data_IF_105323594780
#
_entry.id   IF_105323594780
#
_cell.length_a   1.000
_cell.length_b   1.000
_cell.length_c   1.000
_cell.angle_alpha   90.00
_cell.angle_beta   90.00
_cell.angle_gamma   90.00
#
_symmetry.space_group_name_H-M   'P 1'
#
loop_
_entity.id
_entity.type
_entity.pdbx_description
1 polymer ?
#
# COMPACT_ATOMS: atom_id res chain seq x y z
N UNK A 1 -16.27 2.23 20.07
CA UNK A 1 -17.25 3.44 19.11
C UNK A 1 -15.98 3.40 18.10
N UNK A 2 -16.48 3.27 16.92
CA UNK A 2 -15.98 3.10 15.63
C UNK A 2 -15.96 4.76 14.81
N UNK A 3 -16.68 5.90 15.57
CA UNK A 3 -16.93 7.23 14.62
C UNK A 3 -15.99 7.75 14.66
N UNK A 4 -14.41 8.05 14.65
CA UNK A 4 -13.42 8.13 13.71
C UNK A 4 -13.28 7.39 12.73
N UNK A 5 -13.17 6.38 12.52
CA UNK A 5 -13.47 5.42 10.70
C UNK A 5 -14.97 5.79 10.08
N UNK A 6 -15.60 6.05 10.89
CA UNK A 6 -16.60 6.32 10.01
C UNK A 6 -16.78 7.81 9.56
N UNK A 7 -16.17 8.97 9.97
CA UNK A 7 -16.10 10.18 9.30
C UNK A 7 -15.27 10.08 8.46
N UNK A 8 -13.94 9.33 8.85
CA UNK A 8 -12.99 9.34 7.90
C UNK A 8 -13.51 8.52 6.33
N UNK A 9 -14.36 7.43 6.67
CA UNK A 9 -14.95 7.14 5.47
C UNK A 9 -15.58 8.35 4.69
N UNK A 10 -16.98 8.52 5.35
CA UNK A 10 -17.41 9.48 5.09
C UNK A 10 -16.88 10.76 4.36
N UNK A 11 -16.15 11.33 5.08
CA UNK A 11 -14.70 12.91 4.80
C UNK A 11 -14.27 12.34 3.26
N UNK A 12 -13.21 11.00 3.12
CA UNK A 12 -12.89 10.54 1.64
C UNK A 12 -13.65 10.20 0.59
N UNK A 13 -14.93 10.00 0.39
CA UNK A 13 -15.78 9.64 -0.50
C UNK A 13 -17.24 10.73 -0.52
N UNK A 14 -17.10 11.73 0.41
CA UNK A 14 -18.58 12.56 0.08
C UNK A 14 -17.79 13.38 -1.01
N UNK A 15 -16.87 14.26 -0.97
CA UNK A 15 -15.98 15.08 -2.36
C UNK A 15 -16.33 14.02 -3.67
N UNK A 16 -16.28 12.97 -4.12
CA UNK A 16 -16.35 11.93 -5.25
C UNK A 16 -17.66 11.58 -5.29
N UNK A 17 -19.11 12.17 -4.64
CA UNK A 17 -20.67 11.87 -4.58
C UNK A 17 -20.52 10.49 -4.23
N UNK A 18 -19.69 10.26 -3.41
CA UNK A 18 -19.70 8.39 -2.79
C UNK A 18 -19.92 8.35 -1.40
N UNK A 19 -20.81 9.59 -0.70
CA UNK A 19 -20.72 9.92 0.72
C UNK A 19 -22.06 8.68 1.11
N UNK A 20 -22.76 8.99 0.10
CA UNK A 20 -23.97 8.01 0.65
C UNK A 20 -24.26 6.37 -0.04
N UNK A 21 -22.77 6.11 -0.55
CA UNK A 21 -22.08 4.68 -1.34
C UNK A 21 -21.17 3.91 -0.49
N UNK A 22 -21.16 3.92 0.70
CA UNK A 22 -20.29 2.87 1.72
C UNK A 22 -20.49 2.20 2.84
N UNK A 23 -20.12 0.95 2.70
CA UNK A 23 -20.46 0.64 4.01
C UNK A 23 -19.61 -0.06 4.85
N UNK A 24 -19.83 -0.09 6.63
CA UNK A 24 -18.80 -0.49 7.19
C UNK A 24 -19.57 -1.60 8.07
N UNK A 25 -19.59 -2.88 8.51
CA UNK A 25 -20.06 -3.51 9.18
C UNK A 25 -18.92 -3.64 10.19
N UNK A 26 -19.16 -3.16 11.13
CA UNK A 26 -18.27 -3.53 12.72
C UNK A 26 -18.04 -5.05 13.21
N UNK A 27 -17.67 -5.01 14.25
CA UNK A 27 -17.18 -6.45 14.93
C UNK A 27 -18.49 -6.67 15.72
N UNK A 28 -19.39 -6.27 15.91
CA UNK A 28 -20.77 -6.44 16.15
C UNK A 28 -21.48 -7.01 15.17
N UNK A 29 -21.51 -7.08 13.93
CA UNK A 29 -22.39 -6.89 12.80
C UNK A 29 -22.75 -5.67 12.53
N UNK A 30 -22.97 -4.80 12.97
CA UNK A 30 -24.06 -3.67 12.96
C UNK A 30 -23.28 -2.69 11.36
N UNK A 31 -24.51 -2.42 10.57
CA UNK A 31 -24.01 -1.68 9.43
C UNK A 31 -23.77 -0.33 9.47
N UNK A 32 -22.57 0.39 8.95
CA UNK A 32 -22.68 2.09 9.25
C UNK A 32 -22.29 2.69 7.71
N UNK A 33 -23.22 3.77 7.53
CA UNK A 33 -23.28 4.33 6.05
C UNK A 33 -24.68 3.60 5.67
N UNK A 34 -24.24 2.43 4.29
CA UNK A 34 -25.38 2.21 4.09
C UNK A 34 -25.90 1.38 4.58
N UNK A 35 -27.34 1.16 5.03
CA UNK A 35 -27.88 0.21 5.99
C UNK A 35 -28.20 -1.38 5.18
N UNK A 36 -28.27 -2.53 6.16
CA UNK A 36 -28.03 -3.40 5.77
C UNK A 36 -28.85 -4.23 4.55
N UNK A 37 -30.08 -3.83 4.53
CA UNK A 37 -31.19 -4.15 3.50
C UNK A 37 -30.74 -3.63 1.99
N UNK A 38 -30.17 -2.28 2.54
CA UNK A 38 -29.68 -1.64 0.97
C UNK A 38 -28.17 -2.57 0.66
N UNK A 39 -27.49 -3.02 1.33
CA UNK A 39 -26.28 -3.42 1.05
C UNK A 39 -26.37 -4.88 0.60
N UNK A 40 -27.63 -5.79 1.43
CA UNK A 40 -27.81 -6.69 0.44
C UNK A 40 -28.41 -6.55 -0.75
N UNK A 41 -29.55 -5.88 -1.30
CA UNK A 41 -29.66 -5.57 -2.95
C UNK A 41 -28.57 -5.57 -3.50
N UNK A 42 -27.47 -4.86 -2.96
CA UNK A 42 -26.27 -4.12 -3.85
C UNK A 42 -25.03 -5.67 -3.89
N UNK A 43 -25.61 -6.29 -3.07
CA UNK A 43 -24.37 -7.73 -3.53
C UNK A 43 -25.18 -8.73 -4.09
N UNK A 44 -26.60 -8.54 -3.84
CA UNK A 44 -27.27 -9.64 -5.11
C UNK A 44 -27.51 -8.98 -6.21
N UNK A 45 -27.22 -8.36 -6.29
CA UNK A 45 -27.37 -7.51 -8.23
C UNK A 45 -25.73 -7.39 -8.58
N UNK A 46 -24.57 -7.44 -8.07
CA UNK A 46 -22.99 -7.05 -8.33
C UNK A 46 -22.78 -8.28 -8.76
N UNK A 47 -22.07 -8.14 -10.27
CA UNK A 47 -21.11 -8.60 -10.76
C UNK A 47 -20.02 -9.11 -10.47
N UNK A 48 -19.57 -8.47 -9.78
CA UNK A 48 -18.17 -8.44 -9.81
C UNK A 48 -17.34 -7.77 -8.09
N UNK A 49 -17.04 -8.46 -7.39
CA UNK A 49 -16.21 -8.01 -5.82
C UNK A 49 -14.73 -8.14 -6.52
N UNK A 50 -14.35 -6.78 -5.64
CA UNK A 50 -13.38 -6.43 -6.12
C UNK A 50 -13.12 -5.71 -4.59
N UNK A 51 -11.57 -6.65 -3.82
CA UNK A 51 -10.98 -6.42 -2.85
C UNK A 51 -9.32 -6.38 -3.31
N UNK A 52 -9.36 -5.05 -2.46
CA UNK A 52 -8.05 -4.40 -2.34
C UNK A 52 -6.81 -4.97 -1.63
N UNK A 53 -5.90 -5.40 -1.50
CA UNK A 53 -5.21 -5.42 -0.30
C UNK A 53 -5.94 -5.50 1.24
N UNK A 54 -6.04 -7.08 2.15
CA UNK A 54 -6.65 -6.60 3.11
C UNK A 54 -8.10 -5.75 3.29
N UNK A 55 -8.48 -5.45 2.92
CA UNK A 55 -9.90 -4.15 2.70
C UNK A 55 -10.79 -5.63 2.91
N UNK A 56 -10.70 -6.41 3.01
CA UNK A 56 -11.89 -7.65 3.64
C UNK A 56 -11.14 -8.94 3.64
N UNK A 57 -10.89 -9.68 4.79
CA UNK A 57 -10.27 -11.12 5.32
C UNK A 57 -11.52 -11.53 5.42
N UNK A 58 -12.89 -11.67 5.61
CA UNK A 58 -14.21 -12.22 6.24
C UNK A 58 -15.29 -12.57 4.92
N UNK A 59 -15.52 -13.61 5.03
CA UNK A 59 -16.50 -14.03 4.16
C UNK A 59 -17.73 -13.95 4.54
N UNK A 60 -18.46 -13.27 3.87
CA UNK A 60 -20.21 -13.43 4.19
C UNK A 60 -20.62 -14.35 3.13
N UNK A 61 -21.81 -15.12 3.23
CA UNK A 61 -22.63 -15.68 1.91
C UNK A 61 -23.05 -15.02 1.24
N UNK A 62 -23.20 -13.71 1.53
CA UNK A 62 -23.27 -12.13 0.02
C UNK A 62 -22.52 -12.18 -0.32
N UNK A 63 -21.03 -12.15 -0.05
CA UNK A 63 -19.70 -12.02 -0.87
C UNK A 63 -19.71 -13.25 -1.99
N UNK A 64 -19.41 -14.45 -1.25
CA UNK A 64 -19.35 -16.04 -2.08
C UNK A 64 -20.29 -15.79 -3.05
N UNK A 65 -21.67 -15.64 -3.17
CA UNK A 65 -22.87 -15.22 -4.27
C UNK A 65 -22.45 -14.45 -5.59
N UNK A 66 -21.26 -13.31 -4.88
CA UNK A 66 -21.09 -13.01 -5.73
C UNK A 66 -20.28 -13.79 -7.27
N UNK A 67 -20.92 -13.40 -8.87
CA UNK A 67 -20.07 -14.01 -9.66
C UNK A 67 -18.55 -14.10 -10.02
N UNK A 68 -18.10 -13.10 -9.51
CA UNK A 68 -16.38 -12.75 -9.88
C UNK A 68 -16.23 -12.10 -8.76
N UNK A 69 -14.94 -12.99 -8.08
CA UNK A 69 -14.39 -12.62 -6.90
C UNK A 69 -12.41 -11.85 -7.21
N UNK A 70 -12.40 -11.23 -7.25
CA UNK A 70 -11.20 -10.49 -7.86
C UNK A 70 -10.55 -10.14 -6.47
N UNK A 71 -8.84 -10.70 -6.53
CA UNK A 71 -8.37 -9.98 -5.20
C UNK A 71 -7.07 -8.99 -5.93
N UNK A 72 -6.58 -7.89 -5.17
CA UNK A 72 -5.17 -6.77 -5.94
C UNK A 72 -4.32 -6.79 -4.78
N UNK A 73 -3.48 -7.43 -5.04
CA UNK A 73 -2.58 -7.90 -3.94
C UNK A 73 -1.50 -6.24 -4.22
N UNK A 74 -1.60 -5.46 -2.96
CA UNK A 74 -0.30 -4.12 -3.09
C UNK A 74 0.92 -4.44 -2.60
N UNK A 75 1.12 -5.65 -1.64
CA UNK A 75 2.16 -6.16 -0.87
C UNK A 75 3.07 -7.39 -1.45
N UNK A 76 3.25 -6.95 -2.67
CA UNK A 76 3.69 -8.30 -3.63
C UNK A 76 5.37 -8.68 -2.76
N UNK A 77 5.21 -10.25 -2.46
CA UNK A 77 6.14 -10.91 -2.37
C UNK A 77 5.82 -11.69 -0.37
N UNK A 78 5.20 -10.45 0.18
CA UNK A 78 4.59 -11.08 1.57
C UNK A 78 3.41 -11.85 1.28
N UNK A 79 2.64 -11.73 0.50
CA UNK A 79 1.69 -12.41 -0.01
C UNK A 79 2.02 -14.08 -0.32
N UNK A 80 2.42 -13.96 -0.93
CA UNK A 80 3.60 -15.07 -1.67
C UNK A 80 4.31 -15.73 -0.90
N UNK A 81 5.02 -15.39 0.10
CA UNK A 81 5.89 -15.90 0.77
C UNK A 81 5.64 -16.39 2.30
N UNK A 82 4.07 -15.97 2.60
CA UNK A 82 2.98 -16.29 3.35
C UNK A 82 2.15 -17.76 3.08
N UNK A 83 1.48 -17.41 1.92
CA UNK A 83 1.51 -18.54 0.75
C UNK A 83 2.41 -19.87 0.92
N UNK A 84 3.52 -19.71 0.73
CA UNK A 84 4.37 -20.46 0.66
C UNK A 84 4.94 -21.28 1.77
N UNK A 85 4.95 -20.76 2.69
CA UNK A 85 5.54 -20.94 4.25
C UNK A 85 4.18 -21.79 4.97
N UNK A 86 2.75 -21.37 4.40
CA UNK A 86 1.75 -22.47 4.78
C UNK A 86 1.26 -23.75 4.32
N UNK A 87 1.78 -23.88 3.07
CA UNK A 87 2.01 -24.91 2.34
C UNK A 87 3.58 -26.07 2.68
N UNK A 88 4.47 -25.13 2.99
CA UNK A 88 5.77 -26.08 3.50
C UNK A 88 5.22 -26.62 5.34
N UNK A 89 4.14 -25.84 5.77
CA UNK A 89 4.04 -25.89 7.43
C UNK A 89 2.49 -27.46 7.21
N UNK A 90 1.52 -27.06 6.03
CA UNK A 90 0.50 -27.80 6.22
C UNK A 90 0.19 -28.81 6.09
N UNK A 91 1.71 -29.79 5.75
CA UNK A 91 1.62 -31.04 5.49
C UNK A 91 1.38 -32.29 7.23
N UNK A 92 0.40 -31.51 8.15
CA UNK A 92 0.34 -31.88 9.21
C UNK A 92 -1.05 -31.84 9.64
N UNK A 93 -2.17 -30.76 9.60
CA UNK A 93 -3.16 -29.92 10.11
C UNK A 93 -3.67 -29.11 9.08
N UNK A 94 -5.23 -29.51 8.47
CA UNK A 94 -5.77 -28.68 7.73
C UNK A 94 -6.40 -27.54 8.10
N UNK A 95 -6.33 -27.34 9.64
CA UNK A 95 -6.74 -26.13 10.11
C UNK A 95 -6.00 -24.90 9.76
N UNK A 96 -4.68 -25.32 9.65
CA UNK A 96 -3.44 -24.35 9.06
C UNK A 96 -3.68 -23.76 7.46
N UNK A 97 -4.63 -24.11 6.54
CA UNK A 97 -4.73 -24.15 5.41
C UNK A 97 -5.54 -22.61 5.07
N UNK A 98 -6.11 -21.46 6.34
CA UNK A 98 -6.74 -20.95 6.18
C UNK A 98 -6.39 -19.84 5.11
N UNK A 99 -5.31 -19.70 5.21
CA UNK A 99 -4.57 -18.33 3.84
C UNK A 99 -5.02 -19.06 2.49
N UNK A 100 -4.84 -20.11 2.40
CA UNK A 100 -4.64 -21.21 1.09
C UNK A 100 -6.20 -21.11 0.43
N UNK A 101 -6.75 -21.28 1.62
CA UNK A 101 -8.39 -21.82 1.41
C UNK A 101 -8.95 -20.09 1.19
N UNK A 102 -8.49 -19.46 1.30
CA UNK A 102 -9.08 -17.82 1.72
C UNK A 102 -8.49 -17.06 -0.07
N UNK A 103 -7.12 -17.80 -0.38
CA UNK A 103 -7.23 -17.18 -1.47
C UNK A 103 -7.82 -18.26 -2.99
N UNK A 104 -8.23 -19.42 -2.84
CA UNK A 104 -8.67 -20.85 -3.74
C UNK A 104 -10.44 -20.25 -3.91
N UNK A 105 -10.95 -18.65 -3.15
CA UNK A 105 -12.11 -18.69 -3.35
C UNK A 105 -12.22 -17.19 -4.38
N UNK A 106 -11.26 -16.64 -4.67
CA UNK A 106 -11.05 -16.19 -6.20
C UNK A 106 -10.89 -16.44 -7.33
N UNK A 107 -11.47 -15.63 -8.10
CA UNK A 107 -11.50 -16.12 -9.43
C UNK A 107 -10.33 -15.21 -10.21
N UNK A 108 -10.16 -14.54 -9.90
CA UNK A 108 -8.64 -13.76 -10.69
C UNK A 108 -8.23 -13.24 -9.26
N UNK A 109 -6.91 -13.12 -9.26
CA UNK A 109 -5.81 -12.82 -8.35
C UNK A 109 -4.50 -11.74 -9.48
N UNK A 110 -4.76 -10.65 -8.78
CA UNK A 110 -4.11 -9.19 -9.30
C UNK A 110 -2.75 -9.51 -8.24
N UNK A 111 -1.33 -8.48 -8.78
CA UNK A 111 -0.78 -7.91 -7.92
C UNK A 111 0.35 -6.77 -8.82
N UNK A 112 0.77 -5.80 -7.70
CA UNK A 112 1.48 -5.02 -7.91
C UNK A 112 3.12 -5.10 -8.30
N UNK A 113 3.14 -6.63 -7.72
CA UNK A 113 4.75 -7.16 -7.90
C UNK A 113 4.78 -7.66 -9.46
N UNK A 114 5.23 -6.73 -10.23
CA UNK A 114 5.42 -7.03 -12.17
C UNK A 114 6.30 -8.36 -12.26
N UNK A 115 7.07 -8.75 -11.42
CA UNK A 115 7.95 -9.98 -11.29
C UNK A 115 7.51 -11.05 -10.64
N UNK A 116 6.63 -10.78 -9.99
CA UNK A 116 5.58 -11.92 -9.79
C UNK A 116 5.18 -13.27 -10.25
N UNK A 117 5.16 -14.75 -9.94
CA UNK A 117 5.18 -15.60 -11.18
C UNK A 117 6.23 -15.93 -12.35
N UNK A 118 7.28 -14.71 -12.47
CA UNK A 118 7.87 -14.86 -13.74
C UNK A 118 9.77 -15.71 -12.92
N UNK A 119 10.57 -15.95 -13.86
CA UNK A 119 12.16 -15.94 -13.26
C UNK A 119 12.56 -14.93 -12.69
N UNK A 120 12.12 -13.36 -13.22
CA UNK A 120 12.92 -12.57 -11.93
C UNK A 120 12.82 -12.47 -10.85
N UNK A 121 11.55 -12.90 -10.26
CA UNK A 121 11.21 -13.21 -9.04
C UNK A 121 11.29 -14.56 -8.40
N UNK A 122 11.95 -15.00 -7.51
CA UNK A 122 12.21 -16.45 -7.29
C UNK A 122 10.97 -16.91 -5.92
N UNK A 123 9.87 -16.17 -5.71
CA UNK A 123 9.40 -16.43 -4.60
C UNK A 123 8.24 -17.47 -5.33
N UNK A 124 8.10 -18.60 -4.83
CA UNK A 124 6.64 -19.56 -5.00
C UNK A 124 5.78 -18.77 -5.39
N UNK A 125 5.02 -18.87 -6.15
CA UNK A 125 3.59 -18.44 -6.33
C UNK A 125 2.36 -19.76 -5.92
N UNK A 126 3.01 -20.60 -5.68
CA UNK A 126 1.76 -21.93 -5.30
C UNK A 126 0.86 -22.09 -6.58
N UNK A 127 -0.07 -22.76 -5.96
CA UNK A 127 -1.05 -23.24 -7.67
C UNK A 127 -1.62 -21.88 -8.02
N UNK A 128 -1.08 -20.55 -7.94
CA UNK A 128 -2.62 -19.40 -7.68
C UNK A 128 -1.28 -18.68 -9.07
N UNK A 129 -1.70 -17.74 -10.36
CA UNK A 129 -1.73 -17.32 -11.03
C UNK A 129 -1.71 -15.84 -10.97
N UNK A 130 -0.76 -14.98 -10.58
CA UNK A 130 -1.07 -13.57 -10.43
C UNK A 130 -0.99 -12.89 -11.69
N UNK A 131 -1.51 -12.15 -11.73
CA UNK A 131 -1.86 -10.84 -13.07
C UNK A 131 -1.35 -9.60 -12.75
N UNK A 132 -0.15 -9.15 -13.37
CA UNK A 132 0.00 -7.92 -12.72
C UNK A 132 -0.14 -6.67 -13.35
N UNK A 133 -0.98 -5.90 -12.75
CA UNK A 133 -1.10 -4.45 -12.80
C UNK A 133 -0.68 -3.39 -11.98
N UNK A 134 -1.29 -2.43 -12.00
CA UNK A 134 -0.61 -0.95 -11.26
C UNK A 134 -1.80 -0.27 -10.66
N UNK A 135 -1.73 0.17 -9.38
CA UNK A 135 -2.44 1.15 -8.94
C UNK A 135 -2.77 2.39 -9.83
N UNK A 136 -4.44 2.68 -10.31
CA UNK A 136 -4.39 3.36 -11.11
C UNK A 136 -4.30 4.77 -10.59
N UNK A 137 -3.89 5.91 -11.26
CA UNK A 137 -4.24 7.06 -10.18
C UNK A 137 -5.01 8.21 -11.25
N UNK A 138 -5.37 8.85 -10.43
CA UNK A 138 -6.19 10.17 -11.15
C UNK A 138 -5.55 11.21 -11.06
N UNK A 139 -4.78 11.58 -12.46
CA UNK A 139 -3.92 12.70 -12.48
C UNK A 139 -4.63 14.13 -12.50
N UNK A 140 -5.69 14.07 -12.60
CA UNK A 140 -6.24 15.89 -12.50
C UNK A 140 -6.66 15.72 -11.17
N UNK A 141 -6.82 15.23 -9.98
CA UNK A 141 -6.60 15.07 -8.58
C UNK A 141 -5.19 15.37 -8.31
N UNK A 142 -4.69 15.31 -8.77
CA UNK A 142 -3.12 15.21 -8.25
C UNK A 142 -2.04 15.82 -9.20
N UNK A 143 -2.68 16.76 -10.00
CA UNK A 143 -1.96 17.95 -10.83
C UNK A 143 -2.10 19.11 -9.78
N UNK A 144 -0.31 19.35 -10.26
CA UNK A 144 -0.45 20.38 -9.24
C UNK A 144 -0.18 21.73 -9.68
N UNK A 145 -1.28 23.12 -9.59
CA UNK A 145 -1.65 24.10 -10.67
C UNK A 145 -0.12 24.63 -10.08
N UNK A 146 0.52 24.72 -11.12
CA UNK A 146 1.75 25.49 -11.25
C UNK A 146 2.22 26.70 -10.53
N UNK A 147 1.07 27.51 -10.35
CA UNK A 147 1.15 28.65 -9.47
C UNK A 147 0.70 28.54 -8.58
N UNK A 148 -0.09 27.53 -7.33
CA UNK A 148 -0.14 27.49 -6.19
C UNK A 148 0.31 26.99 -5.11
N UNK A 149 1.38 26.40 -5.36
CA UNK A 149 2.65 25.99 -4.31
C UNK A 149 3.60 25.86 -4.72
N UNK A 150 4.40 26.46 -4.26
CA UNK A 150 6.26 26.19 -4.91
C UNK A 150 6.27 25.06 -4.15
N UNK A 151 7.74 24.25 -4.10
CA UNK A 151 7.68 22.96 -3.83
C UNK A 151 8.28 23.66 -2.16
N UNK A 152 8.28 22.66 -1.00
CA UNK A 152 9.24 22.93 -0.05
C UNK A 152 10.31 22.69 -0.52
N UNK A 153 11.41 22.98 0.11
CA UNK A 153 12.85 22.64 -0.08
C UNK A 153 12.70 21.10 0.30
N UNK A 154 12.57 20.03 1.29
CA UNK A 154 12.88 19.23 1.17
C UNK A 154 12.59 17.96 0.47
N UNK A 155 13.23 17.05 -0.30
CA UNK A 155 12.94 15.54 -0.20
C UNK A 155 11.82 15.10 0.86
N UNK A 156 10.61 13.99 0.18
CA UNK A 156 10.12 13.64 1.69
C UNK A 156 9.68 12.54 1.51
N UNK A 157 9.02 11.27 2.41
CA UNK A 157 8.70 10.07 2.29
C UNK A 157 6.95 9.69 3.15
N UNK A 158 6.34 9.78 2.89
CA UNK A 158 5.58 9.06 3.75
C UNK A 158 5.93 7.09 3.90
N UNK A 159 6.04 6.54 4.86
CA UNK A 159 6.54 5.09 5.02
C UNK A 159 6.74 4.51 6.64
N UNK A 160 6.05 3.29 6.68
CA UNK A 160 5.76 2.70 7.85
C UNK A 160 7.69 1.93 8.10
N UNK A 161 7.91 2.02 9.01
CA UNK A 161 9.47 1.46 9.33
C UNK A 161 9.53 0.26 9.15
N UNK A 162 8.70 -0.41 10.36
CA UNK A 162 7.80 -2.11 10.31
C UNK A 162 6.74 -2.42 10.68
N UNK A 163 6.55 -3.09 9.83
CA UNK A 163 4.84 -3.66 9.74
C UNK A 163 4.44 -4.41 11.20
N UNK A 164 3.64 -5.02 12.16
CA UNK A 164 3.45 -5.62 12.72
C UNK A 164 2.45 -6.77 12.80
N UNK A 165 2.08 -6.46 11.40
CA UNK A 165 1.74 -7.99 10.26
C UNK A 165 2.88 -8.73 9.84
N UNK A 166 2.79 -9.76 9.55
CA UNK A 166 3.94 -10.77 8.79
C UNK A 166 5.40 -10.70 9.60
N UNK A 167 5.17 -10.54 10.73
CA UNK A 167 6.53 -10.20 11.68
C UNK A 167 7.92 -11.62 11.00
N UNK A 168 7.19 -12.66 10.97
CA UNK A 168 8.00 -13.51 10.44
C UNK A 168 7.94 -14.24 8.90
N UNK A 169 7.37 -13.43 8.04
CA UNK A 169 7.24 -13.45 6.63
C UNK A 169 7.99 -12.26 6.21
N UNK A 170 9.27 -12.35 5.62
CA UNK A 170 10.10 -11.14 4.88
C UNK A 170 10.56 -10.30 5.40
N UNK A 171 11.10 -8.75 5.14
CA UNK A 171 11.66 -7.96 5.79
C UNK A 171 11.15 -6.49 5.54
N UNK A 172 11.29 -5.47 6.41
CA UNK A 172 11.12 -3.96 6.00
C UNK A 172 11.63 -3.25 5.88
N UNK A 173 11.43 -1.93 5.75
CA UNK A 173 11.63 -0.92 5.50
C UNK A 173 12.75 -0.49 6.22
N UNK A 174 13.26 -0.88 7.58
CA UNK A 174 14.26 -0.79 8.60
C UNK A 174 15.42 -1.29 7.99
N UNK A 175 15.80 -2.61 7.43
CA UNK A 175 16.73 -3.04 6.90
C UNK A 175 17.39 -2.15 6.08
N UNK A 176 16.56 -2.12 5.07
CA UNK A 176 17.17 -1.11 3.43
C UNK A 176 17.77 0.51 3.94
N UNK A 177 16.86 1.00 5.00
CA UNK A 177 17.02 2.30 5.97
C UNK A 177 18.49 2.11 6.08
N UNK A 178 18.87 1.50 6.89
CA UNK A 178 20.13 1.73 7.59
C UNK A 178 21.11 1.81 6.71
N UNK A 179 21.18 1.15 5.18
CA UNK A 179 22.08 1.07 4.11
C UNK A 179 22.50 2.83 3.56
N UNK A 180 20.87 3.41 4.14
CA UNK A 180 21.10 4.65 3.24
C UNK A 180 21.67 5.67 4.95
N UNK A 181 21.81 5.42 5.95
CA UNK A 181 21.40 6.21 6.62
C UNK A 181 22.23 7.59 7.05
N UNK A 182 23.69 7.39 6.31
CA UNK A 182 24.85 8.30 6.15
C UNK A 182 24.60 9.44 4.94
N UNK A 183 23.58 9.26 4.19
CA UNK A 183 23.22 10.57 3.01
C UNK A 183 23.22 11.58 3.81
N UNK A 184 22.27 11.77 4.49
CA UNK A 184 21.91 13.81 4.67
C UNK A 184 23.29 13.73 5.16
N UNK A 185 24.33 13.29 5.78
CA UNK A 185 25.48 14.16 6.15
C UNK A 185 26.42 14.12 5.15
N UNK A 186 26.64 13.18 4.04
CA UNK A 186 27.05 13.04 3.10
C UNK A 186 26.66 14.23 2.35
N UNK A 187 25.69 14.38 1.64
CA UNK A 187 24.56 15.56 0.56
C UNK A 187 25.43 16.89 1.56
N UNK A 188 24.88 17.11 2.93
CA UNK A 188 25.34 18.36 3.71
C UNK A 188 26.51 19.07 3.34
N UNK A 189 27.78 18.20 2.60
CA UNK A 189 28.91 18.89 2.61
C UNK A 189 28.53 19.38 1.29
N UNK A 190 27.93 18.87 -0.01
CA UNK A 190 28.34 19.17 -1.34
C UNK A 190 27.17 19.86 -2.00
N UNK A 191 25.85 19.25 -1.31
CA UNK A 191 24.88 19.88 -2.00
C UNK A 191 23.75 19.97 -1.27
N UNK A 192 22.98 21.20 -1.00
CA UNK A 192 21.72 21.71 -0.65
C UNK A 192 20.35 20.90 -0.43
N UNK A 193 20.76 19.62 0.09
CA UNK A 193 19.62 18.90 0.01
C UNK A 193 19.22 18.72 1.43
N UNK A 194 17.73 18.93 1.27
CA UNK A 194 17.07 18.91 2.41
C UNK A 194 16.14 17.50 2.65
N UNK A 195 15.84 16.57 3.72
CA UNK A 195 14.73 15.67 3.84
C UNK A 195 13.51 16.16 4.72
N UNK A 196 12.77 15.16 4.63
CA UNK A 196 11.68 15.16 5.55
C UNK A 196 10.88 13.47 5.61
N UNK A 197 10.99 12.64 6.99
CA UNK A 197 10.13 11.85 7.08
C UNK A 197 9.09 11.59 7.27
N UNK A 198 7.79 11.45 6.96
CA UNK A 198 6.59 11.11 8.08
C UNK A 198 6.49 9.49 7.92
N UNK A 199 7.24 8.95 9.20
CA UNK A 199 7.33 7.95 9.65
C UNK A 199 6.69 7.48 10.62
N UNK A 200 6.85 5.85 10.97
CA UNK A 200 5.99 5.24 12.40
C UNK A 200 6.91 4.94 13.52
N UNK A 201 8.49 5.04 13.06
CA UNK A 201 9.36 4.39 13.77
C UNK A 201 10.56 5.24 14.52
N UNK A 202 11.57 4.75 14.80
CA UNK A 202 12.25 5.69 15.70
C UNK A 202 12.71 6.85 15.14
N UNK A 203 12.08 8.00 15.97
CA UNK A 203 12.29 9.16 15.58
C UNK A 203 13.25 9.35 16.09
N UNK A 204 13.83 9.40 16.97
CA UNK A 204 15.04 9.99 17.71
C UNK A 204 16.18 9.51 17.09
N UNK A 205 16.41 8.46 16.44
CA UNK A 205 17.65 7.59 15.88
C UNK A 205 17.75 8.05 14.73
N UNK A 206 16.82 8.25 13.50
CA UNK A 206 16.65 9.20 12.61
C UNK A 206 17.11 10.56 12.82
N UNK A 207 16.55 11.60 13.78
CA UNK A 207 16.62 13.04 13.70
C UNK A 207 18.44 12.94 14.38
N UNK A 208 18.74 11.84 15.20
CA UNK A 208 19.90 11.73 15.49
C UNK A 208 20.95 11.40 14.29
N UNK A 209 20.80 11.27 13.38
CA UNK A 209 21.36 10.45 12.19
C UNK A 209 21.01 11.03 11.02
N UNK A 210 20.55 12.65 11.11
CA UNK A 210 20.46 13.87 10.53
C UNK A 210 19.04 13.54 9.19
N UNK A 211 18.05 12.69 9.74
CA UNK A 211 16.80 12.88 9.09
C UNK A 211 16.04 13.19 10.29
N UNK A 212 15.51 14.63 10.01
CA UNK A 212 13.94 15.18 10.13
C UNK A 212 13.16 14.34 10.22
N UNK A 213 12.24 13.97 11.07
CA UNK A 213 10.97 13.40 11.25
C UNK A 213 10.14 14.28 11.16
N UNK A 214 8.74 14.32 10.69
CA UNK A 214 7.59 14.74 11.10
C UNK A 214 6.51 13.88 11.41
N UNK A 215 5.14 14.16 12.07
CA UNK A 215 4.45 13.48 12.46
C UNK A 215 3.68 12.73 11.55
N UNK A 216 3.89 11.38 11.40
CA UNK A 216 2.96 10.78 10.00
C UNK A 216 1.11 10.51 10.58
N UNK A 217 1.16 10.54 11.24
CA UNK A 217 -0.47 10.63 11.32
C UNK A 217 -1.24 11.96 11.11
N UNK A 218 -0.60 13.09 11.38
CA UNK A 218 -1.04 14.19 11.13
C UNK A 218 -1.21 14.29 9.96
N UNK A 219 -0.13 14.04 8.99
CA UNK A 219 0.58 13.82 7.37
C UNK A 219 -0.85 12.84 6.43
N UNK A 220 -1.08 11.88 7.47
CA UNK A 220 -2.18 11.01 6.88
C UNK A 220 -3.16 11.05 7.73
N UNK A 221 -3.79 12.53 7.95
CA UNK A 221 -4.89 11.63 8.48
C UNK A 221 -6.23 12.09 7.89
N UNK A 222 -6.04 12.30 6.34
CA UNK A 222 -6.78 12.39 5.82
C UNK A 222 -6.35 12.52 4.40
N UNK A 223 -7.33 12.36 3.66
CA UNK A 223 -6.84 12.39 2.05
C UNK A 223 -6.21 13.67 1.37
N UNK A 224 -6.80 14.52 1.70
CA UNK A 224 -6.27 16.18 1.44
C UNK A 224 -5.39 16.22 2.51
N UNK A 225 -4.66 16.26 3.06
CA UNK A 225 -3.30 16.54 3.88
C UNK A 225 -2.46 15.29 3.26
N UNK A 226 -2.80 14.26 3.05
CA UNK A 226 -1.86 13.21 2.51
C UNK A 226 -1.57 13.88 1.01
N UNK A 227 -2.26 14.08 0.20
CA UNK A 227 -2.01 15.06 -1.32
C UNK A 227 -0.95 16.25 -0.57
N UNK A 228 -1.97 17.41 -0.14
CA UNK A 228 -0.69 18.28 0.06
C UNK A 228 0.40 17.88 0.42
N UNK A 229 1.16 17.51 1.31
CA UNK A 229 2.08 16.47 1.66
C UNK A 229 2.53 16.52 0.27
N UNK A 230 2.55 15.54 -0.19
CA UNK A 230 2.77 14.88 -1.55
C UNK A 230 3.70 16.23 -2.81
N UNK A 231 2.09 16.68 -2.89
CA UNK A 231 2.02 17.96 -3.54
C UNK A 231 3.10 19.12 -3.80
N UNK A 232 2.91 19.41 -2.31
CA UNK A 232 4.24 20.67 -2.26
C UNK A 232 5.60 20.28 -1.53
N UNK A 233 6.50 18.63 -1.99
CA UNK A 233 7.47 18.46 -2.03
C UNK A 233 8.37 18.83 -2.72
N UNK A 234 9.62 18.72 -2.62
CA UNK A 234 10.63 18.74 -3.66
C UNK A 234 10.33 17.43 -4.65
N UNK A 235 10.51 16.36 -4.03
CA UNK A 235 10.38 14.84 -4.71
C UNK A 235 10.12 13.84 -3.69
N UNK A 236 10.33 12.50 -4.00
CA UNK A 236 10.25 11.35 -3.29
C UNK A 236 11.68 11.37 -2.60
N UNK A 237 12.21 10.93 -2.11
CA UNK A 237 13.31 10.19 -1.73
C UNK A 237 12.72 8.47 -0.52
N UNK A 238 12.81 7.42 -1.14
CA UNK A 238 12.32 6.63 -0.59
C UNK A 238 13.25 4.86 -0.51
N UNK A 239 13.36 4.63 0.28
CA UNK A 239 13.85 2.71 0.27
C UNK A 239 12.33 2.07 -0.02
N UNK A 240 12.92 0.68 -0.75
CA UNK A 240 11.75 -0.05 -0.25
C UNK A 240 11.29 -0.87 0.75
N UNK A 241 10.45 -1.77 0.75
CA UNK A 241 10.34 -3.00 1.92
C UNK A 241 11.67 -3.94 1.68
N UNK A 242 12.39 -4.43 2.35
CA UNK A 242 13.22 -5.18 1.94
C UNK A 242 12.96 -6.60 1.34
N UNK A 243 11.74 -6.51 1.69
CA UNK A 243 11.14 -8.17 0.91
C UNK A 243 11.30 -7.69 -0.75
N UNK A 244 10.83 -6.77 -1.17
CA UNK A 244 10.91 -5.90 -2.75
C UNK A 244 12.18 -5.99 -3.41
N UNK A 245 13.05 -5.70 -2.93
CA UNK A 245 14.42 -5.66 -3.13
C UNK A 245 14.86 -7.24 -3.10
N UNK A 246 14.86 -7.56 -1.93
CA UNK A 246 15.77 -9.14 -1.64
C UNK A 246 15.16 -9.94 -3.31
N UNK A 247 13.72 -9.97 -3.55
CA UNK A 247 12.93 -10.81 -4.47
C UNK A 247 12.76 -10.37 -5.24
N UNK A 248 13.73 -8.94 -5.66
CA UNK A 248 13.08 -8.60 -6.77
C UNK A 248 11.56 -8.30 -7.88
N UNK A 249 10.83 -8.20 -6.78
CA UNK A 249 9.56 -8.14 -6.69
C UNK A 249 8.90 -7.33 -8.15
N UNK A 250 9.73 -6.24 -9.04
CA UNK A 250 8.98 -5.42 -9.79
C UNK A 250 8.13 -4.26 -9.52
N UNK A 251 8.17 -4.21 -7.70
CA UNK A 251 7.10 -3.55 -7.11
C UNK A 251 6.92 -1.64 -7.56
N UNK A 252 6.11 -0.72 -7.96
CA UNK A 252 6.40 0.24 -7.87
C UNK A 252 5.37 0.80 -7.31
N UNK A 253 5.63 1.99 -5.96
CA UNK A 253 4.84 2.51 -5.00
C UNK A 253 3.63 2.91 -5.99
N UNK A 254 2.51 3.06 -5.27
CA UNK A 254 1.28 4.03 -5.64
C UNK A 254 1.39 5.19 -4.97
N UNK A 255 2.02 5.51 -3.64
CA UNK A 255 2.48 6.59 -3.44
C UNK A 255 3.31 7.55 -4.41
N UNK A 256 4.66 6.43 -4.91
CA UNK A 256 5.71 7.09 -5.75
C UNK A 256 4.42 7.70 -7.31
N UNK A 257 3.77 7.06 -7.42
CA UNK A 257 2.91 7.53 -8.98
C UNK A 257 1.97 8.62 -8.22
N UNK A 258 1.96 8.63 -7.03
CA UNK A 258 1.04 9.84 -6.48
C UNK A 258 2.01 11.14 -6.81
N UNK A 259 3.29 11.45 -6.15
CA UNK A 259 4.46 11.99 -6.69
C UNK A 259 4.49 12.43 -7.65
N UNK A 260 4.86 11.50 -8.89
CA UNK A 260 4.98 12.05 -10.14
C UNK A 260 3.56 12.71 -11.02
N UNK A 261 2.52 12.37 -10.55
CA UNK A 261 1.14 12.74 -11.09
C UNK A 261 1.18 14.15 -10.46
N UNK A 262 2.03 14.19 -9.26
CA UNK A 262 1.67 15.73 -8.62
C UNK A 262 3.02 16.58 -9.98
N UNK A 263 4.01 15.83 -10.46
CA UNK A 263 5.10 16.65 -11.37
C UNK A 263 6.53 16.23 -10.34
N UNK A 264 6.29 15.77 -9.90
CA UNK A 264 7.27 15.52 -8.59
C UNK A 264 8.14 14.83 -8.79
N UNK A 265 9.59 14.66 -8.94
CA UNK A 265 10.86 13.58 -9.19
C UNK A 265 10.82 12.58 -8.15
N UNK A 266 11.19 11.50 -8.57
CA UNK A 266 11.44 10.49 -7.71
C UNK A 266 12.73 9.88 -7.59
N UNK A 267 13.64 9.92 -6.24
CA UNK A 267 14.16 8.83 -6.02
C UNK A 267 14.05 7.87 -5.35
N UNK A 268 13.94 6.76 -6.06
CA UNK A 268 13.02 5.39 -4.92
C UNK A 268 14.23 4.34 -5.42
N UNK A 269 13.96 3.41 -4.48
CA UNK A 269 15.10 2.26 -4.76
C UNK A 269 14.64 1.05 -5.93
N UNK A 270 15.26 1.11 -6.24
CA UNK A 270 15.11 -0.98 -7.24
C UNK A 270 14.29 -2.14 -6.57
N UNK A 271 13.26 -2.55 -7.51
CA UNK A 271 13.27 -3.31 -7.05
C UNK A 271 12.91 -4.27 -8.12
N UNK A 272 13.61 -4.35 -9.49
CA UNK A 272 13.01 -4.31 -10.70
C UNK A 272 11.90 -3.84 -11.54
N UNK A 273 11.75 -2.57 -10.52
CA UNK A 273 10.95 -2.10 -11.74
C UNK A 273 11.15 -1.17 -12.62
N UNK A 274 12.48 -0.33 -13.14
CA UNK A 274 13.39 -0.01 -14.28
C UNK A 274 13.04 -0.84 -15.64
N UNK A 275 12.61 -2.20 -15.69
CA UNK A 275 12.65 -3.05 -16.34
C UNK A 275 10.67 -3.51 -17.22
N UNK A 276 10.21 -2.27 -16.49
CA UNK A 276 8.76 -2.15 -16.78
C UNK A 276 7.91 -0.99 -16.76
N UNK A 277 9.05 -0.04 -16.51
CA UNK A 277 8.48 1.34 -16.55
C UNK A 277 10.23 2.52 -16.66
N UNK A 278 9.58 3.36 -17.49
CA UNK A 278 10.84 4.42 -17.90
C UNK A 278 11.55 4.90 -16.58
N UNK A 279 13.05 4.86 -16.49
CA UNK A 279 13.84 5.18 -15.37
C UNK A 279 14.68 6.61 -15.72
#
# INVERSE_FOLDING_TARGET
>A
DPGYALRYIDNSLSPFDLGDRWCYVDYTGVHHGIEEGKWMEICQSTDLFLVLSGGCWAWRDHYLNIPVKAFIDSDPGFTQLALHKEQQEAGADEEKNWYLDYFKTYDRLFTFGKNIGTPECEIPTGPFEWLPTYQPISVDLWATQSERTPPRKPWTTVMTWEIESFTDIGGNKNEEFVKVLELPRRLERDLDVEFELAVNGPKTFLSENGWPCTNAFEVSRDPWRYRDYIQTSRGEFSVAKHTYVKWNTGWFSDRTACYLASGRPAVVQETGLSRHLPT
#
